data_IF_289056683769
#
_entry.id   IF_289056683769
#
_cell.length_a   1.000
_cell.length_b   1.000
_cell.length_c   1.000
_cell.angle_alpha   90.00
_cell.angle_beta   90.00
_cell.angle_gamma   90.00
#
_symmetry.space_group_name_H-M   'P 1'
#
loop_
_entity.id
_entity.type
_entity.pdbx_description
1 polymer ?
#
# COMPACT_ATOMS: atom_id res chain seq x y z
N UNK A 1 31.36 -15.68 -1.17
CA UNK A 1 30.26 -14.26 -0.68
C UNK A 1 30.67 -14.29 0.94
N UNK A 2 31.24 -12.89 1.22
CA UNK A 2 31.16 -12.81 2.72
C UNK A 2 29.69 -12.05 2.94
N UNK A 3 28.65 -12.70 3.56
CA UNK A 3 27.54 -12.85 4.49
C UNK A 3 28.06 -11.68 5.32
N UNK A 4 27.72 -10.22 4.85
CA UNK A 4 27.92 -9.31 6.16
C UNK A 4 26.33 -9.57 6.71
N UNK A 5 26.19 -9.90 7.60
CA UNK A 5 25.17 -10.01 8.88
C UNK A 5 24.72 -8.60 9.34
N UNK A 6 23.33 -8.34 9.02
CA UNK A 6 22.93 -7.15 9.17
C UNK A 6 22.30 -7.60 10.79
N UNK A 7 22.83 -6.32 11.34
CA UNK A 7 22.05 -6.36 12.85
C UNK A 7 20.91 -5.17 12.79
N UNK A 8 20.59 -5.89 14.62
CA UNK A 8 18.47 -5.12 14.26
C UNK A 8 18.78 -3.59 13.99
N UNK A 9 19.97 -3.38 14.44
CA UNK A 9 20.25 -1.54 14.33
C UNK A 9 21.38 -1.48 14.41
N UNK A 10 22.05 -1.02 12.74
CA UNK A 10 23.03 -0.90 11.71
C UNK A 10 22.99 0.49 12.17
N UNK A 11 24.47 0.87 11.77
CA UNK A 11 25.08 2.23 11.99
C UNK A 11 24.66 2.14 10.33
N UNK A 12 25.21 3.73 10.18
CA UNK A 12 25.23 4.13 8.81
C UNK A 12 26.03 3.18 7.70
N UNK A 13 27.46 3.02 8.33
CA UNK A 13 28.38 2.07 7.51
C UNK A 13 27.89 1.09 6.79
N UNK A 14 27.37 0.17 8.01
CA UNK A 14 26.95 -1.22 8.25
C UNK A 14 25.56 -1.28 6.89
N UNK A 15 24.48 -0.29 7.44
CA UNK A 15 23.79 -0.18 6.46
C UNK A 15 24.13 0.26 5.12
N UNK A 16 24.74 1.13 4.98
CA UNK A 16 25.21 1.46 3.44
C UNK A 16 25.69 0.05 2.44
N UNK A 17 26.87 -0.62 3.80
CA UNK A 17 27.58 -1.73 2.88
C UNK A 17 27.04 -3.28 2.88
N UNK A 18 25.89 -2.96 3.76
CA UNK A 18 24.68 -4.19 3.19
C UNK A 18 23.85 -3.91 2.05
N UNK A 19 23.75 -2.41 2.10
CA UNK A 19 22.69 -2.22 1.13
C UNK A 19 23.87 -2.14 -0.56
N UNK A 20 24.59 -1.99 -0.32
CA UNK A 20 25.77 -2.20 -1.40
C UNK A 20 26.26 -3.98 -2.18
N UNK A 21 26.10 -4.44 -1.36
CA UNK A 21 26.00 -5.85 -1.41
C UNK A 21 24.39 -6.15 -1.88
N UNK A 22 23.39 -5.82 -1.65
CA UNK A 22 22.25 -6.10 -1.90
C UNK A 22 21.68 -6.01 -3.60
N UNK A 23 22.11 -4.80 -3.75
CA UNK A 23 21.47 -3.85 -4.95
C UNK A 23 23.05 -3.98 -5.79
N UNK A 24 23.97 -4.26 -5.65
CA UNK A 24 25.77 -4.20 -6.39
C UNK A 24 25.75 -2.58 -7.33
N UNK A 25 24.99 -1.70 -6.19
CA UNK A 25 25.24 -0.27 -6.31
C UNK A 25 26.00 0.30 -5.05
N UNK A 26 26.96 1.44 -4.87
CA UNK A 26 27.35 2.00 -3.79
C UNK A 26 26.40 3.03 -3.34
N UNK A 27 25.84 3.14 -2.30
CA UNK A 27 24.79 3.76 -1.03
C UNK A 27 25.68 4.86 -0.13
N UNK A 28 24.86 6.29 0.01
CA UNK A 28 24.83 6.99 0.82
C UNK A 28 24.38 7.21 1.77
N UNK A 29 24.45 7.92 2.71
CA UNK A 29 23.38 8.58 3.54
C UNK A 29 21.88 9.10 3.36
N UNK A 30 22.42 10.16 2.30
CA UNK A 30 21.77 11.05 1.32
C UNK A 30 20.85 9.56 0.67
N UNK A 31 21.34 9.17 0.11
CA UNK A 31 20.46 8.36 -1.08
C UNK A 31 19.79 7.57 -0.26
N UNK A 32 19.74 6.85 1.15
CA UNK A 32 18.92 6.40 2.05
C UNK A 32 17.80 6.95 2.78
N UNK A 33 17.91 8.40 3.01
CA UNK A 33 16.96 9.11 3.10
C UNK A 33 16.17 9.30 2.13
N UNK A 34 16.68 9.52 1.16
CA UNK A 34 16.02 10.10 -0.66
C UNK A 34 14.84 8.56 -0.84
N UNK A 35 15.28 7.71 -0.45
CA UNK A 35 14.78 6.32 -0.77
C UNK A 35 13.63 6.10 0.53
N UNK A 36 13.51 7.14 1.66
CA UNK A 36 12.37 6.77 2.42
C UNK A 36 12.47 6.35 3.60
N UNK A 37 14.05 6.03 4.01
CA UNK A 37 14.32 5.33 5.29
C UNK A 37 14.34 6.05 6.65
N UNK A 38 14.23 5.83 7.62
CA UNK A 38 13.91 6.83 8.78
C UNK A 38 14.96 6.39 9.66
N UNK A 39 16.07 7.07 9.80
CA UNK A 39 17.12 7.29 10.75
C UNK A 39 16.59 7.37 12.08
N UNK A 40 17.17 6.90 13.16
CA UNK A 40 16.88 6.21 14.80
C UNK A 40 18.13 7.35 15.03
N UNK A 41 17.85 7.78 16.25
CA UNK A 41 19.07 7.95 17.36
C UNK A 41 19.21 7.42 18.94
N UNK A 42 19.64 6.57 19.47
CA UNK A 42 19.04 6.22 20.96
C UNK A 42 19.54 7.76 22.10
N UNK A 43 18.19 8.12 22.88
CA UNK A 43 18.05 8.96 23.48
C UNK A 43 18.49 8.44 24.86
N UNK A 44 19.32 8.45 25.89
CA UNK A 44 19.15 8.41 27.16
C UNK A 44 18.15 9.42 27.87
N UNK A 45 17.72 8.96 28.65
CA UNK A 45 16.69 9.52 29.54
C UNK A 45 17.45 10.53 30.45
N UNK A 46 16.56 11.58 30.33
CA UNK A 46 16.87 13.14 30.52
C UNK A 46 15.38 13.65 31.37
N UNK A 47 15.95 14.09 32.50
CA UNK A 47 15.14 14.27 33.80
C UNK A 47 14.39 16.31 33.03
N UNK A 48 15.16 16.57 32.72
CA UNK A 48 14.36 18.02 31.84
C UNK A 48 13.33 17.79 30.66
N UNK A 49 13.38 16.38 30.37
CA UNK A 49 12.26 15.93 29.12
C UNK A 49 11.77 14.90 29.81
N UNK A 50 11.56 14.44 30.87
CA UNK A 50 11.04 13.36 31.42
C UNK A 50 9.40 12.87 30.76
N UNK A 51 9.11 14.15 30.41
CA UNK A 51 7.11 13.17 29.93
C UNK A 51 7.91 12.71 28.22
N UNK A 52 9.09 12.91 27.85
CA UNK A 52 9.16 12.37 26.24
C UNK A 52 9.67 10.78 26.86
N UNK A 53 10.23 10.69 27.70
CA UNK A 53 10.31 8.94 28.45
C UNK A 53 9.53 8.87 29.07
N UNK A 54 8.20 8.51 29.53
CA UNK A 54 7.29 8.22 29.87
C UNK A 54 7.77 7.26 31.40
N UNK A 55 7.60 5.90 31.21
CA UNK A 55 8.17 4.79 32.30
C UNK A 55 9.28 4.52 31.68
N UNK A 56 10.05 4.60 30.67
CA UNK A 56 11.66 4.41 30.33
C UNK A 56 12.82 5.12 30.81
N UNK A 57 12.99 4.19 31.66
CA UNK A 57 14.04 4.33 32.80
C UNK A 57 15.66 4.71 31.88
N UNK A 58 15.52 3.90 30.90
CA UNK A 58 16.75 3.86 30.17
C UNK A 58 17.18 4.62 29.38
N UNK A 59 16.22 5.37 28.68
CA UNK A 59 16.00 6.31 27.10
C UNK A 59 15.37 4.86 25.91
N UNK A 60 15.04 6.03 24.69
CA UNK A 60 14.44 5.10 23.67
C UNK A 60 15.31 5.82 22.13
N UNK A 61 14.53 4.58 21.29
CA UNK A 61 15.32 5.18 20.20
C UNK A 61 14.26 6.30 19.19
N UNK A 62 14.77 7.43 19.28
CA UNK A 62 13.90 8.13 19.05
C UNK A 62 14.17 8.40 17.06
N UNK A 63 13.20 8.75 16.49
CA UNK A 63 12.95 9.19 15.07
C UNK A 63 13.69 10.17 14.52
N UNK A 64 13.74 10.48 13.44
CA UNK A 64 14.72 11.58 12.66
C UNK A 64 13.41 11.92 11.61
N UNK A 65 12.06 11.98 11.39
CA UNK A 65 11.25 11.59 10.23
C UNK A 65 10.97 13.19 9.95
N UNK A 66 11.09 14.04 10.67
CA UNK A 66 10.80 15.93 10.19
C UNK A 66 11.83 16.00 9.10
N UNK A 67 11.46 16.41 8.17
CA UNK A 67 11.63 16.56 6.68
C UNK A 67 12.75 17.58 6.79
N UNK A 68 12.65 19.02 7.89
CA UNK A 68 13.81 19.87 7.66
C UNK A 68 15.42 19.24 8.05
N UNK A 69 15.09 18.21 9.10
CA UNK A 69 15.69 17.64 10.07
C UNK A 69 16.40 16.28 9.07
N UNK A 70 15.65 15.63 8.57
CA UNK A 70 16.39 14.80 7.34
C UNK A 70 16.66 15.45 5.73
N UNK A 71 16.07 16.41 5.90
CA UNK A 71 16.87 17.55 4.32
C UNK A 71 18.32 17.69 4.82
N UNK A 72 19.02 18.34 6.21
CA UNK A 72 19.93 18.60 6.31
C UNK A 72 20.96 17.36 6.52
N UNK A 73 20.54 16.54 6.89
CA UNK A 73 21.33 14.95 7.05
C UNK A 73 21.67 14.39 5.60
N UNK A 74 20.27 14.52 4.62
CA UNK A 74 20.72 14.42 3.07
C UNK A 74 21.65 15.58 2.15
N UNK A 75 21.68 16.27 2.76
CA UNK A 75 22.41 17.74 2.16
C UNK A 75 24.01 17.32 2.57
N UNK A 76 24.95 16.36 3.39
CA UNK A 76 25.61 15.98 3.93
C UNK A 76 25.86 16.94 5.47
N UNK A 77 25.62 17.39 6.35
CA UNK A 77 25.35 17.69 7.33
C UNK A 77 26.52 17.22 8.11
N UNK A 78 26.89 17.35 9.11
CA UNK A 78 28.17 17.03 10.04
C UNK A 78 27.90 16.71 10.58
N UNK A 79 26.55 17.38 11.54
CA UNK A 79 25.91 16.47 12.71
C UNK A 79 24.59 15.74 12.70
N UNK A 80 23.96 15.49 12.99
CA UNK A 80 22.75 15.10 13.58
C UNK A 80 21.81 15.85 14.14
N UNK A 81 21.35 16.98 13.72
CA UNK A 81 19.78 17.78 14.68
C UNK A 81 18.61 17.13 14.40
N UNK A 82 18.03 17.04 15.82
CA UNK A 82 16.96 16.43 15.66
C UNK A 82 16.03 17.98 16.58
N UNK A 83 14.95 18.62 15.60
CA UNK A 83 14.22 19.83 16.23
C UNK A 83 12.75 19.18 16.26
N UNK A 84 12.07 18.28 15.83
CA UNK A 84 10.90 17.65 15.97
C UNK A 84 11.14 16.01 16.18
N UNK A 85 10.66 15.40 17.25
CA UNK A 85 10.75 13.69 17.23
C UNK A 85 9.65 13.62 17.67
N UNK A 86 9.53 11.86 17.82
CA UNK A 86 8.06 11.31 18.87
C UNK A 86 9.02 10.96 19.79
N UNK A 87 8.16 10.90 21.20
CA UNK A 87 8.39 10.63 22.25
C UNK A 87 8.53 8.73 22.44
N UNK A 88 8.31 8.38 23.57
CA UNK A 88 8.30 6.68 24.18
C UNK A 88 7.41 6.40 23.36
N UNK A 89 6.44 6.71 23.61
CA UNK A 89 4.71 6.77 23.15
C UNK A 89 3.87 6.68 21.71
N UNK A 90 5.65 7.51 20.89
CA UNK A 90 5.31 7.81 19.28
C UNK A 90 4.47 9.12 18.99
N UNK A 91 4.18 9.93 19.84
CA UNK A 91 3.53 11.29 20.40
C UNK A 91 4.29 12.01 19.54
N UNK A 92 4.10 13.15 18.77
CA UNK A 92 4.83 14.10 17.68
C UNK A 92 5.34 14.87 18.99
N UNK A 93 6.73 15.43 19.27
CA UNK A 93 7.05 16.15 20.16
C UNK A 93 8.28 17.37 19.76
N UNK A 94 7.88 18.45 19.91
CA UNK A 94 8.76 20.18 19.36
C UNK A 94 9.14 20.03 20.48
N UNK A 95 11.15 19.88 20.02
CA UNK A 95 12.17 20.30 21.08
C UNK A 95 12.48 21.97 21.18
N UNK A 96 12.42 22.41 22.43
CA UNK A 96 13.23 23.97 22.68
C UNK A 96 14.26 23.65 21.73
N UNK A 97 14.21 24.99 21.33
CA UNK A 97 15.64 25.29 20.38
C UNK A 97 17.04 25.31 21.44
N UNK A 98 18.30 24.78 20.83
CA UNK A 98 18.25 24.83 19.55
C UNK A 98 17.99 22.98 19.12
N UNK A 99 17.12 22.42 19.88
CA UNK A 99 16.98 21.10 19.40
C UNK A 99 18.05 20.14 20.46
N UNK A 100 18.11 18.72 19.63
CA UNK A 100 19.02 18.06 20.12
C UNK A 100 20.37 17.59 19.51
N UNK A 101 21.49 17.85 19.52
CA UNK A 101 22.76 17.16 18.65
C UNK A 101 23.11 16.42 19.04
N UNK A 102 23.50 15.57 17.91
CA UNK A 102 23.88 14.11 18.15
C UNK A 102 24.91 13.57 17.02
N UNK A 103 26.21 12.76 17.13
CA UNK A 103 26.68 12.36 16.41
C UNK A 103 26.71 11.08 15.02
N UNK A 104 27.30 12.03 13.96
CA UNK A 104 26.39 11.24 12.76
C UNK A 104 26.97 9.42 12.69
N UNK A 105 27.77 8.84 13.49
CA UNK A 105 27.76 7.85 14.12
C UNK A 105 27.08 6.99 15.19
N UNK A 106 26.37 8.22 15.59
CA UNK A 106 25.12 7.65 16.65
C UNK A 106 23.71 6.94 15.65
N UNK A 107 23.66 7.43 14.40
CA UNK A 107 22.98 7.33 13.67
C UNK A 107 22.57 5.67 13.13
N UNK A 108 21.46 4.90 13.73
CA UNK A 108 20.48 3.60 13.41
C UNK A 108 19.49 3.49 12.69
N UNK A 109 19.86 2.22 11.58
CA UNK A 109 18.86 2.21 10.94
C UNK A 109 18.53 0.53 11.38
N UNK A 110 16.94 0.21 10.97
CA UNK A 110 16.31 -0.90 11.54
C UNK A 110 16.44 -1.91 10.53
N UNK A 111 16.75 -2.77 10.32
CA UNK A 111 16.78 -4.28 9.87
C UNK A 111 15.52 -4.23 9.11
N UNK A 112 14.64 -4.34 9.54
CA UNK A 112 13.12 -4.66 8.92
C UNK A 112 13.10 -3.25 7.39
N UNK A 113 13.32 -2.17 8.08
CA UNK A 113 13.12 -1.26 7.18
C UNK A 113 14.28 -1.31 5.80
N UNK A 114 15.29 -1.42 6.04
CA UNK A 114 16.79 -1.75 5.21
C UNK A 114 16.35 -3.29 3.95
N UNK A 115 15.89 -4.38 5.03
CA UNK A 115 15.28 -5.26 4.03
C UNK A 115 13.90 -4.77 3.06
N UNK A 116 12.99 -4.21 3.76
CA UNK A 116 12.07 -4.34 2.76
C UNK A 116 11.99 -2.93 1.78
N UNK A 117 13.34 -1.77 1.95
CA UNK A 117 13.93 -1.48 0.67
C UNK A 117 14.54 -2.11 -0.35
N UNK A 118 14.98 -3.08 0.12
CA UNK A 118 16.02 -3.84 -0.92
C UNK A 118 14.69 -4.90 -1.71
N UNK A 119 14.04 -4.85 -0.96
CA UNK A 119 12.51 -5.73 -1.79
C UNK A 119 11.89 -4.81 -2.61
N UNK A 120 11.58 -4.13 -2.28
CA UNK A 120 11.04 -2.59 -2.88
C UNK A 120 11.94 -2.56 -4.05
N UNK A 121 12.99 -2.29 -4.33
CA UNK A 121 13.68 -1.91 -5.18
C UNK A 121 14.18 -3.24 -6.43
N UNK A 122 14.13 -4.70 -5.61
CA UNK A 122 14.07 -5.72 -6.40
C UNK A 122 13.25 -5.61 -7.16
N UNK A 123 11.95 -5.78 -6.49
CA UNK A 123 10.92 -5.31 -7.67
C UNK A 123 10.58 -4.63 -8.98
N UNK A 124 10.93 -3.09 -8.52
CA UNK A 124 10.96 -2.17 -9.55
C UNK A 124 12.21 -2.50 -10.23
N UNK A 125 13.33 -3.15 -9.95
CA UNK A 125 14.52 -3.40 -10.80
C UNK A 125 14.15 -4.84 -11.72
N UNK A 126 13.31 -5.30 -11.38
CA UNK A 126 12.34 -6.53 -12.13
C UNK A 126 12.24 -6.06 -13.70
N UNK A 127 12.83 -6.49 -14.69
CA UNK A 127 11.99 -6.01 -15.98
C UNK A 127 10.72 -6.00 -16.22
N UNK A 128 9.97 -4.89 -16.00
CA UNK A 128 8.58 -5.08 -16.37
C UNK A 128 7.96 -6.18 -17.36
N UNK A 129 7.25 -6.95 -16.82
CA UNK A 129 6.94 -8.33 -17.44
C UNK A 129 6.38 -7.09 -18.98
N UNK A 130 6.92 -7.68 -19.66
CA UNK A 130 6.60 -6.79 -21.34
C UNK A 130 4.45 -6.82 -20.96
N UNK A 131 4.10 -5.87 -21.07
CA UNK A 131 2.66 -4.96 -20.33
C UNK A 131 1.98 -6.62 -20.59
N UNK A 132 2.51 -7.11 -18.94
CA UNK A 132 1.14 -8.18 -18.43
C UNK A 132 0.24 -6.45 -18.05
N UNK A 133 -0.91 -6.61 -19.18
CA UNK A 133 -1.97 -5.57 -19.08
C UNK A 133 -2.41 -5.85 -17.30
N UNK A 134 -2.38 -4.09 -16.90
CA UNK A 134 -2.21 -4.28 -15.54
C UNK A 134 -3.13 -5.33 -14.98
N UNK A 135 -2.92 -6.63 -14.06
CA UNK A 135 -4.22 -7.30 -13.70
C UNK A 135 -5.05 -6.60 -12.79
N UNK A 136 -6.20 -5.95 -13.27
CA UNK A 136 -6.93 -5.11 -12.40
C UNK A 136 -6.62 -5.78 -11.01
N UNK A 137 -7.00 -5.00 -10.00
CA UNK A 137 -6.86 -4.82 -8.90
C UNK A 137 -8.13 -5.53 -8.69
N UNK A 138 -8.46 -6.42 -8.07
CA UNK A 138 -10.02 -6.60 -8.55
C UNK A 138 -10.37 -5.94 -7.01
N UNK A 139 -11.38 -5.09 -7.29
CA UNK A 139 -11.90 -3.58 -7.38
C UNK A 139 -12.13 -4.40 -5.59
N UNK A 140 -12.36 -4.05 -4.21
CA UNK A 140 -12.63 -4.17 -3.09
C UNK A 140 -13.98 -3.50 -2.93
N UNK A 141 -14.50 -2.91 -4.04
CA UNK A 141 -15.48 -2.19 -3.92
C UNK A 141 -16.78 -3.04 -4.93
N UNK A 142 -17.50 -3.35 -4.97
CA UNK A 142 -18.68 -4.01 -5.64
C UNK A 142 -20.17 -3.61 -5.39
N UNK A 143 -21.13 -4.33 -5.79
CA UNK A 143 -22.38 -3.81 -5.73
C UNK A 143 -23.47 -4.68 -4.65
N UNK A 144 -24.18 -4.93 -4.50
CA UNK A 144 -24.73 -6.27 -2.93
C UNK A 144 -26.05 -6.37 -4.31
N UNK A 145 -26.06 -8.10 -3.69
CA UNK A 145 -27.27 -8.97 -3.96
C UNK A 145 -28.48 -7.78 -4.48
N UNK A 146 -29.14 -7.01 -4.32
CA UNK A 146 -30.58 -6.09 -4.39
C UNK A 146 -29.63 -5.42 -5.36
N UNK A 147 -28.99 -4.56 -5.51
CA UNK A 147 -28.57 -3.97 -6.61
C UNK A 147 -28.45 -4.72 -7.71
N UNK A 148 -28.18 -6.03 -7.62
CA UNK A 148 -27.74 -6.88 -9.01
C UNK A 148 -28.75 -6.96 -9.84
N UNK A 149 -29.78 -7.24 -9.10
CA UNK A 149 -31.38 -7.95 -9.23
C UNK A 149 -31.86 -6.95 -9.25
N UNK A 150 -32.20 -5.84 -9.01
CA UNK A 150 -32.51 -4.12 -8.98
C UNK A 150 -31.82 -3.72 -10.88
N UNK A 151 -30.51 -3.66 -11.08
CA UNK A 151 -29.84 -3.49 -12.06
C UNK A 151 -30.28 -4.55 -13.50
N UNK A 152 -29.95 -5.59 -13.29
CA UNK A 152 -29.76 -7.08 -14.43
C UNK A 152 -31.23 -8.02 -14.66
N UNK A 153 -31.67 -8.23 -13.38
CA UNK A 153 -32.97 -9.10 -12.96
C UNK A 153 -33.50 -9.03 -14.50
N UNK A 154 -34.10 -7.53 -15.15
CA UNK A 154 -35.29 -7.62 -15.54
C UNK A 154 -34.47 -8.11 -17.23
N UNK A 155 -33.08 -8.13 -17.33
CA UNK A 155 -32.75 -8.55 -18.75
C UNK A 155 -32.33 -9.71 -19.13
N UNK A 156 -32.32 -10.70 -18.21
CA UNK A 156 -32.51 -12.27 -18.52
C UNK A 156 -33.60 -13.03 -17.77
N UNK A 157 -33.89 -14.09 -18.72
CA UNK A 157 -34.75 -15.32 -18.62
C UNK A 157 -34.62 -16.00 -17.19
N UNK A 158 -33.66 -15.98 -17.11
CA UNK A 158 -33.23 -16.81 -15.62
C UNK A 158 -33.77 -16.20 -14.41
N UNK A 159 -33.90 -16.99 -13.27
CA UNK A 159 -34.05 -15.84 -11.90
C UNK A 159 -32.26 -16.18 -11.83
N UNK A 160 -32.51 -14.39 -11.90
CA UNK A 160 -30.93 -13.63 -11.44
C UNK A 160 -30.66 -14.30 -10.36
N UNK A 161 -31.72 -13.68 -9.11
CA UNK A 161 -31.48 -13.95 -7.58
C UNK A 161 -31.39 -15.32 -6.98
N UNK A 162 -32.15 -16.15 -8.14
CA UNK A 162 -31.61 -17.50 -7.52
C UNK A 162 -30.08 -18.64 -7.97
N UNK A 163 -29.74 -17.65 -9.57
CA UNK A 163 -28.86 -18.17 -9.68
C UNK A 163 -27.12 -17.37 -9.02
N UNK A 164 -27.23 -16.19 -8.19
CA UNK A 164 -26.82 -15.34 -7.69
C UNK A 164 -26.35 -16.35 -6.05
N UNK A 165 -27.32 -16.99 -5.58
CA UNK A 165 -27.17 -18.22 -4.51
C UNK A 165 -26.26 -19.28 -4.99
N UNK A 166 -26.51 -20.02 -5.99
CA UNK A 166 -26.10 -21.30 -6.65
C UNK A 166 -24.34 -21.38 -6.73
N UNK A 167 -23.96 -20.14 -6.68
CA UNK A 167 -22.08 -20.08 -7.12
C UNK A 167 -21.48 -20.88 -7.83
N UNK A 168 -23.01 -21.42 -9.06
CA UNK A 168 -22.23 -22.30 -9.86
C UNK A 168 -21.60 -21.67 -11.31
N UNK A 169 -20.83 -21.33 -11.52
CA UNK A 169 -19.94 -21.22 -13.11
C UNK A 169 -20.69 -20.28 -14.25
N UNK A 170 -22.01 -19.72 -13.82
CA UNK A 170 -22.17 -18.58 -14.90
C UNK A 170 -21.36 -17.13 -14.75
N UNK A 171 -20.60 -17.23 -14.44
CA UNK A 171 -19.73 -16.00 -14.26
C UNK A 171 -18.31 -16.40 -14.05
N UNK A 172 -17.95 -17.26 -15.29
CA UNK A 172 -16.53 -17.65 -15.42
C UNK A 172 -15.14 -17.25 -14.07
N UNK A 173 -15.07 -18.29 -13.64
CA UNK A 173 -13.91 -18.62 -12.31
C UNK A 173 -13.84 -17.31 -11.37
N UNK A 174 -14.70 -17.38 -10.23
CA UNK A 174 -14.60 -16.65 -9.06
C UNK A 174 -14.60 -14.69 -9.36
N UNK A 175 -14.82 -14.66 -10.94
CA UNK A 175 -14.09 -13.20 -10.93
C UNK A 175 -15.48 -11.66 -10.98
N UNK A 176 -16.49 -12.38 -10.89
CA UNK A 176 -17.50 -10.99 -10.53
C UNK A 176 -17.83 -10.75 -9.36
N UNK A 177 -17.10 -11.83 -8.23
CA UNK A 177 -17.86 -11.85 -6.81
C UNK A 177 -16.65 -11.27 -6.34
N UNK A 178 -16.69 -9.89 -5.54
CA UNK A 178 -15.68 -9.33 -5.00
C UNK A 178 -16.01 -9.82 -3.56
N UNK A 179 -14.50 -10.41 -2.89
CA UNK A 179 -14.78 -10.97 -1.47
C UNK A 179 -15.17 -9.25 -0.31
N UNK A 180 -16.48 -9.71 -0.25
CA UNK A 180 -16.77 -8.72 1.10
C UNK A 180 -15.92 -9.22 2.23
N UNK A 181 -15.19 -8.34 2.93
CA UNK A 181 -14.07 -8.87 3.79
C UNK A 181 -14.05 -10.33 4.34
N UNK A 182 -12.48 -10.81 5.09
CA UNK A 182 -12.75 -12.04 6.26
C UNK A 182 -13.69 -13.08 6.30
N UNK A 183 -14.02 -14.17 6.30
CA UNK A 183 -14.63 -15.25 6.70
C UNK A 183 -15.94 -15.14 5.62
N UNK A 184 -15.60 -16.26 4.61
CA UNK A 184 -16.84 -17.12 4.31
C UNK A 184 -18.16 -17.21 4.63
N UNK A 185 -18.70 -15.77 4.37
CA UNK A 185 -20.48 -15.47 4.77
C UNK A 185 -20.96 -15.57 3.44
N UNK A 186 -21.79 -16.36 3.00
CA UNK A 186 -22.47 -16.49 1.75
C UNK A 186 -23.30 -15.25 1.47
N UNK A 187 -23.53 -14.63 2.89
CA UNK A 187 -24.46 -13.75 3.17
C UNK A 187 -24.41 -12.09 2.98
N UNK A 188 -23.10 -11.96 2.81
CA UNK A 188 -22.35 -10.59 2.49
C UNK A 188 -21.36 -10.69 1.21
N UNK A 189 -21.52 -11.14 -0.26
CA UNK A 189 -20.91 -11.15 -1.28
C UNK A 189 -21.15 -9.78 -2.07
N UNK A 190 -20.40 -9.16 -2.19
CA UNK A 190 -19.99 -7.98 -3.04
C UNK A 190 -19.91 -8.35 -4.89
N UNK A 191 -20.79 -8.42 -5.99
CA UNK A 191 -20.51 -8.02 -7.32
C UNK A 191 -19.84 -6.90 -7.94
N UNK A 192 -19.28 -7.03 -9.02
CA UNK A 192 -18.22 -6.60 -9.62
C UNK A 192 -19.12 -6.24 -10.95
N UNK A 193 -19.95 -4.87 -10.90
CA UNK A 193 -20.99 -5.23 -12.18
C UNK A 193 -20.37 -5.20 -13.56
N UNK A 194 -18.90 -4.85 -13.54
CA UNK A 194 -18.82 -4.30 -15.18
C UNK A 194 -18.23 -5.93 -15.72
N UNK A 195 -17.65 -7.18 -14.79
CA UNK A 195 -17.64 -8.70 -15.03
C UNK A 195 -19.12 -9.12 -15.01
N UNK A 196 -19.82 -8.72 -14.38
CA UNK A 196 -21.39 -9.47 -14.51
C UNK A 196 -21.95 -9.10 -15.98
N UNK A 197 -21.90 -7.77 -16.31
CA UNK A 197 -22.51 -7.01 -17.32
C UNK A 197 -22.06 -8.14 -18.45
N UNK A 198 -20.51 -8.60 -18.95
CA UNK A 198 -19.75 -8.90 -19.46
C UNK A 198 -20.46 -10.45 -19.67
N UNK A 199 -20.52 -11.25 -18.26
CA UNK A 199 -20.73 -12.29 -18.76
C UNK A 199 -22.27 -12.52 -19.10
N UNK A 200 -23.31 -11.76 -18.87
CA UNK A 200 -24.58 -11.67 -19.23
C UNK A 200 -24.43 -11.41 -20.44
N UNK A 201 -23.90 -10.68 -21.08
CA UNK A 201 -23.91 -10.60 -22.59
C UNK A 201 -23.35 -11.84 -23.74
N UNK A 202 -22.36 -12.49 -22.55
CA UNK A 202 -21.70 -13.67 -23.54
C UNK A 202 -22.55 -14.57 -23.47
N UNK A 203 -22.93 -15.68 -22.19
CA UNK A 203 -23.70 -16.79 -21.66
C UNK A 203 -25.38 -16.18 -22.10
N UNK A 204 -26.09 -15.23 -21.56
CA UNK A 204 -27.54 -15.01 -21.92
C UNK A 204 -28.04 -14.00 -23.24
N UNK A 205 -26.58 -13.31 -24.09
CA UNK A 205 -27.10 -12.46 -25.06
C UNK A 205 -27.43 -11.58 -24.76
N UNK A 206 -27.55 -10.96 -23.42
CA UNK A 206 -28.15 -9.07 -23.17
C UNK A 206 -27.37 -8.75 -24.03
N UNK A 207 -28.13 -7.79 -25.30
CA UNK A 207 -27.34 -7.16 -25.45
C UNK A 207 -27.08 -5.48 -25.07
N UNK A 208 -25.56 -5.09 -25.37
CA UNK A 208 -24.93 -4.63 -25.04
C UNK A 208 -25.26 -2.94 -25.00
N UNK A 209 -26.33 -2.48 -25.77
CA UNK A 209 -26.99 -1.36 -25.37
C UNK A 209 -28.36 -1.51 -24.44
N UNK A 210 -28.26 -2.38 -23.81
CA UNK A 210 -29.21 -2.55 -22.85
C UNK A 210 -28.37 -2.38 -21.49
N UNK A 211 -27.06 -2.95 -21.84
CA UNK A 211 -26.43 -3.02 -20.48
C UNK A 211 -25.80 -1.70 -20.01
N UNK A 212 -25.18 -1.14 -21.54
CA UNK A 212 -24.99 0.27 -21.20
C UNK A 212 -26.06 1.06 -20.58
N UNK A 213 -26.89 1.05 -21.13
CA UNK A 213 -28.32 1.57 -20.36
C UNK A 213 -28.29 1.75 -18.70
N UNK A 214 -28.04 0.73 -18.27
CA UNK A 214 -27.88 0.31 -17.00
C UNK A 214 -27.47 0.92 -16.30
N UNK A 215 -26.35 1.19 -16.60
CA UNK A 215 -24.95 1.77 -16.23
C UNK A 215 -25.31 3.35 -15.64
N UNK A 216 -26.06 3.99 -16.63
CA UNK A 216 -26.69 5.02 -16.82
C UNK A 216 -27.93 5.59 -16.41
N UNK A 217 -28.46 3.95 -15.62
CA UNK A 217 -29.63 4.38 -15.31
C UNK A 217 -29.95 4.11 -13.59
N UNK A 218 -28.88 3.28 -13.29
CA UNK A 218 -28.74 2.90 -11.53
C UNK A 218 -27.80 4.18 -10.61
N UNK A 219 -27.50 4.72 -10.02
CA UNK A 219 -26.77 5.83 -9.22
C UNK A 219 -25.45 5.08 -8.68
N UNK A 220 -26.25 3.97 -8.38
CA UNK A 220 -25.18 2.99 -8.02
C UNK A 220 -24.11 2.07 -8.73
N UNK A 221 -24.50 2.63 -10.12
CA UNK A 221 -23.39 1.87 -11.35
C UNK A 221 -22.55 3.15 -11.94
N UNK A 222 -23.04 4.19 -11.22
CA UNK A 222 -22.03 5.61 -11.48
C UNK A 222 -20.65 5.88 -11.55
N UNK A 223 -20.31 5.09 -10.37
CA UNK A 223 -19.05 5.01 -10.22
C UNK A 223 -18.33 3.94 -10.78
N UNK A 224 -19.02 3.15 -11.69
CA UNK A 224 -18.31 2.17 -12.09
C UNK A 224 -18.73 2.20 -13.97
N UNK A 225 -18.95 3.53 -14.56
CA UNK A 225 -19.49 4.18 -15.81
C UNK A 225 -17.88 3.88 -16.35
N UNK A 226 -16.60 4.69 -15.45
CA UNK A 226 -15.14 5.10 -16.26
C UNK A 226 -14.98 3.49 -16.53
N UNK A 227 -14.81 2.22 -15.63
CA UNK A 227 -14.78 1.11 -15.79
C UNK A 227 -15.03 0.60 -17.06
N UNK A 228 -16.73 0.66 -16.71
CA UNK A 228 -17.73 0.32 -18.49
C UNK A 228 -17.24 0.66 -19.50
N UNK A 229 -17.32 1.66 -19.97
CA UNK A 229 -16.92 2.76 -20.96
C UNK A 229 -15.35 2.26 -21.57
N UNK A 230 -14.27 2.13 -20.49
CA UNK A 230 -13.20 1.40 -20.97
C UNK A 230 -13.22 0.15 -21.63
N UNK A 231 -13.84 -0.75 -20.62
CA UNK A 231 -13.98 -2.20 -21.15
C UNK A 231 -15.03 -2.38 -22.39
N UNK A 232 -15.45 -1.20 -23.09
CA UNK A 232 -16.10 -1.00 -24.26
C UNK A 232 -15.33 -1.03 -25.23
N UNK A 233 -14.48 0.35 -25.06
CA UNK A 233 -13.96 0.84 -25.56
C UNK A 233 -12.75 -0.22 -26.22
N UNK A 234 -11.77 -1.03 -25.26
CA UNK A 234 -10.84 -2.14 -25.44
C UNK A 234 -12.12 -3.31 -26.31
N UNK A 235 -13.09 -3.51 -26.34
CA UNK A 235 -14.27 -4.28 -27.37
C UNK A 235 -14.47 -3.81 -28.72
N UNK A 236 -13.89 -2.74 -28.45
CA UNK A 236 -14.34 -2.20 -29.81
C UNK A 236 -15.77 -1.45 -30.44
N UNK A 237 -16.27 -1.50 -29.38
CA UNK A 237 -17.91 -1.41 -29.11
C UNK A 237 -18.56 -0.07 -28.62
#
# INVERSE_FOLDING_TARGET
>A
MTDIELPFRATTAEACAWLALQTGTPWTLAAMIDNGLTPYVWLDYDAAFADMFGDANGGYAAPIFFEGDTARLAAGSADVLITITKDVYKIVTRLPPPGFRRELHELRFLKKELERLVARLKREAEPAPAVKAAVAKESQAGISREQVVIAFGGMVRINLEQALDGAAGVFGDDGARVKGSARKSKKQALWNPVTLALGLNDLYRVPMSQLKRAFGAHEFLFDWNGQWNQTLALLGK
#
